data_IF_290792651952
#
_entry.id   IF_290792651952
#
_cell.length_a   1.000
_cell.length_b   1.000
_cell.length_c   1.000
_cell.angle_alpha   90.00
_cell.angle_beta   90.00
_cell.angle_gamma   90.00
#
_symmetry.space_group_name_H-M   'P 1'
#
loop_
_entity.id
_entity.type
_entity.pdbx_description
1 polymer ?
#
# COMPACT_ATOMS: atom_id res chain seq x y z
N UNK A 1 -23.63 1.68 24.21
CA UNK A 1 -22.81 1.96 25.57
C UNK A 1 -21.15 2.32 25.27
N UNK A 2 -20.80 3.60 25.78
CA UNK A 2 -19.50 3.96 25.75
C UNK A 2 -18.37 3.14 26.64
N UNK A 3 -17.58 3.07 25.76
CA UNK A 3 -16.34 2.45 26.80
C UNK A 3 -15.14 3.49 26.95
N UNK A 4 -15.16 3.54 28.41
CA UNK A 4 -14.93 4.83 29.22
C UNK A 4 -13.23 4.10 29.51
N UNK A 5 -11.71 4.23 29.06
CA UNK A 5 -10.80 3.79 29.35
C UNK A 5 -10.19 4.65 29.96
N UNK A 6 -9.66 4.81 31.25
CA UNK A 6 -9.00 5.44 32.23
C UNK A 6 -7.50 6.21 32.02
N UNK A 7 -6.49 5.39 30.48
CA UNK A 7 -5.22 5.49 30.81
C UNK A 7 -4.73 6.84 29.88
N UNK A 8 -5.11 8.33 30.09
CA UNK A 8 -4.52 9.63 29.71
C UNK A 8 -4.34 10.48 30.61
N UNK A 9 -3.05 10.30 31.07
CA UNK A 9 -2.07 11.74 31.55
C UNK A 9 -0.71 10.96 31.02
N UNK A 10 0.36 11.99 30.78
CA UNK A 10 0.48 13.38 30.48
C UNK A 10 1.37 13.93 29.16
N UNK A 11 1.58 15.19 29.18
CA UNK A 11 2.87 15.78 28.37
C UNK A 11 3.97 15.72 28.30
N UNK A 12 4.94 15.05 27.52
CA UNK A 12 6.33 15.96 27.97
C UNK A 12 6.76 16.79 26.86
N UNK A 13 7.13 17.80 26.85
CA UNK A 13 7.85 18.99 26.52
C UNK A 13 9.40 18.94 25.63
N UNK A 14 9.66 19.82 24.31
CA UNK A 14 10.63 19.32 23.96
C UNK A 14 11.31 20.96 24.40
N UNK A 15 12.22 21.21 24.17
CA UNK A 15 12.88 22.49 24.72
C UNK A 15 13.68 22.80 23.25
N UNK A 16 13.50 23.58 22.47
CA UNK A 16 13.96 24.49 21.73
C UNK A 16 15.21 25.06 21.78
N UNK A 17 16.86 24.08 21.62
CA UNK A 17 17.74 24.89 21.59
C UNK A 17 18.60 25.37 20.30
N UNK A 18 18.48 26.43 19.64
CA UNK A 18 19.43 26.89 18.86
C UNK A 18 20.97 26.24 18.53
N UNK A 19 21.14 25.84 16.88
CA UNK A 19 22.54 25.90 16.99
C UNK A 19 22.82 26.56 15.28
N UNK A 20 22.73 27.93 15.58
CA UNK A 20 23.77 28.35 14.33
C UNK A 20 25.03 27.87 14.31
N UNK A 21 25.79 27.71 13.50
CA UNK A 21 27.05 27.21 13.06
C UNK A 21 27.81 28.53 12.69
N UNK A 22 28.17 29.33 12.93
CA UNK A 22 29.60 30.81 11.98
C UNK A 22 30.65 29.79 12.51
N UNK A 23 31.16 29.14 10.67
CA UNK A 23 32.80 28.74 10.53
C UNK A 23 33.31 30.04 11.01
N UNK A 24 34.53 30.38 11.50
CA UNK A 24 35.18 31.44 11.48
C UNK A 24 36.88 31.49 11.36
N UNK A 25 37.08 31.00 10.20
CA UNK A 25 38.32 30.54 9.64
C UNK A 25 38.83 30.41 7.72
N UNK A 26 38.86 31.67 7.57
CA UNK A 26 39.50 32.44 6.35
C UNK A 26 38.71 33.50 5.79
N UNK A 27 39.51 34.99 5.72
CA UNK A 27 38.46 36.00 5.92
C UNK A 27 39.15 36.01 4.45
N UNK A 28 38.48 35.34 3.37
CA UNK A 28 39.18 35.93 2.11
C UNK A 28 37.82 35.15 1.33
N UNK A 29 36.77 35.94 0.63
CA UNK A 29 35.81 35.81 0.00
C UNK A 29 37.03 35.98 -1.74
N UNK A 30 36.96 34.40 -2.83
CA UNK A 30 37.68 34.41 -4.02
C UNK A 30 36.73 35.42 -5.07
N UNK A 31 37.67 36.37 -5.21
CA UNK A 31 37.08 37.72 -5.80
C UNK A 31 36.61 36.62 -7.51
N UNK A 32 35.23 36.46 -7.60
CA UNK A 32 34.89 35.95 -9.02
C UNK A 32 35.39 36.79 -10.05
N UNK A 33 36.33 36.00 -10.83
CA UNK A 33 36.65 37.37 -12.35
C UNK A 33 35.49 37.27 -13.02
N UNK A 34 34.83 38.20 -13.30
CA UNK A 34 34.20 38.50 -14.53
C UNK A 34 34.73 38.15 -16.00
N UNK A 35 33.73 36.95 -16.53
CA UNK A 35 34.29 37.23 -17.84
C UNK A 35 32.90 37.66 -18.51
N UNK A 36 33.53 39.01 -19.37
CA UNK A 36 32.25 39.39 -20.23
C UNK A 36 31.95 38.40 -21.46
N UNK A 37 30.87 38.14 -22.00
CA UNK A 37 30.54 37.89 -23.05
C UNK A 37 30.06 36.76 -23.73
N UNK A 38 29.79 35.70 -22.81
CA UNK A 38 28.69 34.69 -22.96
C UNK A 38 27.30 34.28 -22.96
N UNK A 39 26.36 34.55 -23.00
CA UNK A 39 25.24 33.91 -22.12
C UNK A 39 25.31 32.68 -22.65
N UNK A 40 25.62 31.37 -22.20
CA UNK A 40 25.23 30.38 -21.95
C UNK A 40 23.77 30.18 -22.93
N UNK A 41 23.16 30.36 -24.10
CA UNK A 41 21.91 29.91 -24.43
C UNK A 41 21.78 27.86 -24.02
N UNK A 42 21.39 28.18 -22.83
CA UNK A 42 20.61 27.07 -22.69
C UNK A 42 19.02 26.87 -23.56
N UNK A 43 19.81 26.08 -24.96
CA UNK A 43 19.31 25.36 -25.73
C UNK A 43 18.10 24.25 -24.83
N UNK A 44 17.72 24.42 -24.65
CA UNK A 44 16.23 23.61 -24.33
C UNK A 44 16.02 22.53 -25.67
N UNK A 45 16.63 21.57 -25.60
CA UNK A 45 16.49 20.47 -26.35
C UNK A 45 15.06 19.96 -26.40
N UNK A 46 14.01 20.66 -27.32
CA UNK A 46 13.10 20.41 -27.21
C UNK A 46 12.98 18.62 -27.83
N UNK A 47 12.10 18.33 -26.46
CA UNK A 47 11.38 16.69 -26.66
C UNK A 47 11.40 15.84 -28.02
N UNK A 48 12.39 15.35 -28.61
CA UNK A 48 11.85 15.53 -29.88
C UNK A 48 10.35 14.98 -30.16
N UNK A 49 9.52 15.64 -30.95
CA UNK A 49 8.34 15.12 -31.22
C UNK A 49 7.95 13.12 -31.88
N UNK A 50 9.29 13.04 -31.68
CA UNK A 50 9.12 11.51 -31.74
C UNK A 50 9.51 10.49 -30.54
N UNK A 51 9.39 10.73 -29.53
CA UNK A 51 8.01 10.34 -28.07
C UNK A 51 6.99 9.67 -28.69
N UNK A 52 7.06 9.31 -30.19
CA UNK A 52 5.63 8.92 -31.11
C UNK A 52 5.96 7.25 -29.65
N UNK A 53 4.63 7.48 -29.60
CA UNK A 53 3.70 6.44 -28.62
C UNK A 53 4.26 5.00 -29.38
N UNK A 54 4.66 4.90 -27.82
CA UNK A 54 5.09 3.44 -27.69
C UNK A 54 4.22 2.30 -28.13
N UNK A 55 4.02 2.11 -29.42
CA UNK A 55 2.98 1.13 -29.52
C UNK A 55 2.58 -0.03 -28.83
N UNK A 56 1.40 -0.06 -28.15
CA UNK A 56 0.39 -0.75 -27.27
C UNK A 56 0.58 -1.92 -28.22
N UNK A 57 1.43 -2.81 -27.33
CA UNK A 57 1.52 -3.94 -28.36
C UNK A 57 0.50 -4.40 -27.96
N UNK A 58 -0.33 -4.97 -28.97
CA UNK A 58 -1.82 -5.64 -28.76
C UNK A 58 -1.64 -6.69 -27.68
N UNK A 59 -2.27 -6.49 -26.75
CA UNK A 59 -2.25 -7.73 -25.61
C UNK A 59 -2.79 -9.09 -26.23
N UNK A 60 -2.03 -10.55 -26.04
CA UNK A 60 -2.40 -11.55 -26.79
C UNK A 60 -3.72 -11.88 -26.21
N UNK A 61 -4.54 -12.73 -26.95
CA UNK A 61 -5.51 -13.14 -26.48
C UNK A 61 -5.04 -14.37 -25.41
N UNK A 62 -5.63 -14.20 -24.08
CA UNK A 62 -5.43 -15.81 -23.15
C UNK A 62 -5.95 -17.04 -24.00
N UNK A 63 -4.69 -17.89 -23.73
CA UNK A 63 -4.46 -19.05 -24.37
C UNK A 63 -3.65 -20.12 -23.31
N UNK A 64 -4.75 -20.99 -22.34
CA UNK A 64 -3.83 -21.69 -21.19
C UNK A 64 -2.70 -22.56 -21.34
N UNK A 65 -2.27 -22.67 -23.12
CA UNK A 65 -1.67 -23.38 -23.28
C UNK A 65 -0.24 -22.78 -23.48
N UNK A 66 0.12 -21.10 -24.23
CA UNK A 66 1.34 -20.42 -23.40
C UNK A 66 1.97 -20.78 -22.49
N UNK A 67 2.85 -20.63 -22.29
CA UNK A 67 3.58 -20.17 -21.17
C UNK A 67 3.39 -19.12 -20.08
N UNK A 68 3.99 -19.49 -18.87
CA UNK A 68 3.00 -18.61 -17.41
C UNK A 68 3.43 -17.12 -18.08
N UNK A 69 4.57 -16.48 -18.15
CA UNK A 69 4.68 -15.33 -18.58
C UNK A 69 3.85 -14.33 -19.79
N UNK A 70 3.88 -15.14 -21.01
CA UNK A 70 2.39 -15.09 -21.97
C UNK A 70 1.13 -15.07 -21.52
N UNK A 71 0.98 -16.06 -20.32
CA UNK A 71 -0.57 -15.85 -20.32
C UNK A 71 -1.02 -14.37 -19.05
N UNK A 72 0.14 -14.37 -18.00
CA UNK A 72 0.27 -12.84 -17.31
C UNK A 72 -0.08 -11.55 -17.90
N UNK A 73 0.51 -11.73 -19.03
CA UNK A 73 0.67 -10.76 -20.03
C UNK A 73 -0.82 -10.04 -20.53
N UNK A 74 -1.20 -11.64 -21.55
CA UNK A 74 -2.48 -11.49 -21.63
C UNK A 74 -3.48 -11.09 -20.37
N UNK A 75 -3.44 -11.43 -19.36
CA UNK A 75 -4.25 -11.35 -18.18
C UNK A 75 -4.42 -10.01 -17.93
N UNK A 76 -3.64 -8.99 -18.04
CA UNK A 76 -2.95 -7.75 -17.43
C UNK A 76 -4.20 -6.84 -18.70
N UNK A 77 -4.42 -7.34 -19.55
CA UNK A 77 -5.52 -6.56 -20.97
C UNK A 77 -6.60 -6.04 -20.56
N UNK A 78 -6.38 -4.68 -20.47
CA UNK A 78 -7.65 -3.50 -19.56
C UNK A 78 -8.92 -4.18 -20.51
N UNK A 79 -8.84 -4.48 -21.29
CA UNK A 79 -10.32 -5.20 -22.33
C UNK A 79 -11.12 -6.67 -21.86
N UNK A 80 -10.21 -6.67 -20.93
CA UNK A 80 -10.95 -8.22 -20.84
C UNK A 80 -12.04 -7.66 -20.08
N UNK A 81 -13.18 -8.36 -20.34
CA UNK A 81 -14.41 -8.53 -19.69
C UNK A 81 -14.73 -9.05 -18.72
N UNK A 82 -15.53 -8.59 -17.42
CA UNK A 82 -15.34 -8.91 -15.85
C UNK A 82 -15.74 -10.90 -15.92
N UNK A 83 -16.95 -11.85 -16.57
CA UNK A 83 -16.70 -13.05 -16.60
C UNK A 83 -15.80 -13.47 -17.52
N UNK A 84 -14.81 -12.96 -18.58
CA UNK A 84 -13.80 -13.44 -19.20
C UNK A 84 -12.37 -13.26 -18.30
N UNK A 85 -12.56 -12.70 -17.27
CA UNK A 85 -11.20 -12.61 -16.16
C UNK A 85 -11.59 -13.06 -15.30
N UNK A 86 -13.12 -13.47 -14.60
CA UNK A 86 -12.94 -14.39 -13.68
C UNK A 86 -12.78 -15.63 -14.05
N UNK A 87 -13.80 -16.19 -14.84
CA UNK A 87 -12.70 -17.39 -15.90
C UNK A 87 -11.57 -17.77 -16.14
N UNK A 88 -10.81 -17.19 -16.22
CA UNK A 88 -9.12 -16.45 -16.56
C UNK A 88 -8.87 -17.19 -15.04
N UNK A 89 -8.74 -16.03 -14.20
CA UNK A 89 -8.05 -16.21 -12.74
C UNK A 89 -8.63 -17.38 -11.94
N UNK A 90 -9.88 -17.91 -12.25
CA UNK A 90 -9.97 -19.34 -11.61
C UNK A 90 -9.56 -20.34 -11.70
N UNK A 91 -9.23 -20.34 -13.20
CA UNK A 91 -8.32 -21.35 -14.12
C UNK A 91 -7.14 -21.08 -13.80
N UNK A 92 -6.40 -19.93 -13.50
CA UNK A 92 -4.75 -20.24 -13.26
C UNK A 92 -4.59 -19.99 -11.59
N UNK A 93 -5.95 -20.06 -10.54
CA UNK A 93 -5.51 -20.24 -9.15
C UNK A 93 -5.98 -21.61 -9.45
N UNK A 94 -6.60 -22.39 -10.04
CA UNK A 94 -6.72 -24.09 -10.58
C UNK A 94 -5.76 -24.93 -10.48
N UNK A 95 -4.64 -24.20 -11.04
CA UNK A 95 -3.38 -24.76 -11.88
C UNK A 95 -2.72 -25.36 -10.69
N UNK A 96 -2.27 -26.83 -10.95
CA UNK A 96 -0.94 -27.55 -9.48
C UNK A 96 0.20 -26.54 -9.45
N UNK A 97 0.95 -25.81 -10.51
CA UNK A 97 1.80 -25.16 -10.30
C UNK A 97 1.21 -23.49 -10.22
N UNK A 98 1.83 -23.46 -8.52
CA UNK A 98 1.78 -22.18 -8.04
C UNK A 98 2.73 -20.96 -8.60
N UNK A 99 3.33 -20.95 -9.12
CA UNK A 99 4.71 -20.67 -9.52
C UNK A 99 3.74 -18.61 -9.96
N UNK A 100 2.55 -18.73 -10.32
CA UNK A 100 2.09 -16.84 -10.69
C UNK A 100 0.32 -16.96 -9.87
N UNK A 101 0.42 -17.70 -9.01
CA UNK A 101 -0.41 -17.16 -8.14
C UNK A 101 -0.74 -15.64 -7.54
N UNK A 102 0.41 -15.71 -7.00
CA UNK A 102 0.31 -13.72 -6.63
C UNK A 102 0.48 -13.63 -7.49
N UNK A 103 1.08 -13.23 -8.71
CA UNK A 103 0.38 -12.31 -10.03
C UNK A 103 -0.49 -12.47 -9.91
N UNK A 104 -1.17 -13.43 -10.18
CA UNK A 104 -2.79 -13.62 -11.35
C UNK A 104 -3.52 -12.75 -9.96
N UNK A 105 -3.30 -12.82 -8.52
CA UNK A 105 -4.03 -12.10 -7.72
C UNK A 105 -3.75 -10.50 -7.67
N UNK A 106 -2.54 -10.53 -7.97
CA UNK A 106 -2.07 -9.13 -7.96
C UNK A 106 -2.86 -8.24 -8.94
N UNK A 107 -2.86 -9.01 -10.50
CA UNK A 107 -3.22 -8.59 -11.64
C UNK A 107 -4.93 -8.41 -11.52
N UNK A 108 -5.20 -9.40 -11.11
CA UNK A 108 -7.07 -9.19 -10.67
C UNK A 108 -7.17 -8.26 -9.97
N UNK A 109 -6.43 -8.07 -8.93
CA UNK A 109 -6.94 -6.78 -7.46
C UNK A 109 -6.53 -5.13 -8.41
N UNK A 110 -6.03 -5.04 -9.37
CA UNK A 110 -5.81 -4.18 -10.11
C UNK A 110 -6.64 -3.69 -11.05
N UNK A 111 -7.44 -5.07 -11.90
CA UNK A 111 -8.03 -5.05 -13.28
C UNK A 111 -8.95 -4.11 -12.89
N UNK A 112 -9.60 -3.33 -14.31
CA UNK A 112 -10.56 -2.33 -13.78
C UNK A 112 -12.38 -3.25 -13.81
N UNK A 113 -12.16 -4.32 -14.49
CA UNK A 113 -13.21 -4.86 -14.77
C UNK A 113 -13.16 -5.88 -13.85
N UNK A 114 -12.77 -6.12 -12.66
CA UNK A 114 -12.65 -7.11 -11.61
C UNK A 114 -14.12 -7.07 -11.04
N UNK A 115 -15.42 -8.74 -10.52
CA UNK A 115 -15.90 -8.60 -10.39
C UNK A 115 -16.03 -8.33 -8.42
N UNK A 116 -17.14 -7.95 -7.76
CA UNK A 116 -16.82 -8.16 -6.48
C UNK A 116 -16.75 -9.67 -5.78
N UNK A 117 -17.29 -10.93 -6.60
CA UNK A 117 -17.12 -12.27 -6.38
C UNK A 117 -15.85 -12.14 -6.67
N UNK A 118 -14.76 -11.93 -7.60
CA UNK A 118 -13.69 -12.50 -7.73
C UNK A 118 -12.61 -11.53 -7.07
N UNK A 119 -12.84 -10.19 -6.24
CA UNK A 119 -12.50 -8.66 -5.07
C UNK A 119 -12.51 -9.59 -4.01
N UNK A 120 -13.47 -10.40 -3.72
CA UNK A 120 -13.88 -11.09 -2.20
C UNK A 120 -12.83 -13.04 -2.25
N UNK A 121 -13.09 -13.34 -3.46
CA UNK A 121 -12.50 -14.72 -3.21
C UNK A 121 -10.78 -14.18 -3.64
N UNK A 122 -10.40 -13.15 -4.25
CA UNK A 122 -8.87 -13.11 -4.19
C UNK A 122 -8.16 -13.01 -2.65
N UNK A 123 -8.86 -11.78 -2.10
CA UNK A 123 -8.91 -11.46 -0.86
C UNK A 123 -9.43 -12.73 0.34
N UNK A 124 -9.85 -13.61 -0.19
CA UNK A 124 -9.99 -14.88 0.84
C UNK A 124 -9.23 -15.21 0.87
N UNK A 125 -8.64 -15.68 2.46
CA UNK A 125 -7.62 -16.89 2.85
C UNK A 125 -6.66 -16.25 3.20
N UNK A 126 -5.43 -16.58 4.01
CA UNK A 126 -4.30 -16.10 4.82
C UNK A 126 -2.99 -15.75 3.56
N UNK A 127 -3.44 -16.28 2.25
CA UNK A 127 -1.94 -16.28 1.17
C UNK A 127 -2.79 -15.03 0.50
N UNK A 128 -3.58 -13.97 0.71
CA UNK A 128 -3.44 -12.83 0.17
C UNK A 128 -3.05 -11.84 0.77
N UNK A 129 -1.78 -11.95 0.24
CA UNK A 129 -0.23 -11.15 0.66
C UNK A 129 -0.78 -9.21 0.80
N UNK A 130 -0.02 -8.75 1.31
CA UNK A 130 -0.53 -7.55 2.09
C UNK A 130 -0.77 -5.90 0.86
N UNK A 131 -0.36 -6.31 -0.48
CA UNK A 131 -0.62 -5.59 -1.39
C UNK A 131 -2.37 -6.64 -2.28
N UNK A 132 -2.19 -7.19 -2.21
CA UNK A 132 -3.82 -7.82 -3.06
C UNK A 132 -4.92 -7.14 -2.11
N UNK A 133 -4.61 -6.90 -0.32
CA UNK A 133 -5.41 -6.65 0.07
C UNK A 133 -5.58 -4.69 0.22
N UNK A 134 -4.62 -4.07 -0.22
CA UNK A 134 -4.48 -3.13 -0.61
C UNK A 134 -4.76 -2.67 -1.80
N UNK A 135 -5.27 -3.36 -2.52
CA UNK A 135 -5.57 -3.20 -4.01
C UNK A 135 -6.97 -3.56 -3.92
N UNK A 136 -7.32 -4.46 -3.24
CA UNK A 136 -8.82 -4.63 -3.00
C UNK A 136 -9.37 -3.69 -2.24
N UNK A 137 -9.13 -3.43 -1.56
CA UNK A 137 -9.92 -2.44 -0.57
C UNK A 137 -10.05 -1.20 -1.21
N UNK A 138 -9.00 -0.60 -2.01
CA UNK A 138 -9.57 1.13 -3.24
C UNK A 138 -9.74 0.66 -4.16
N UNK A 139 -10.22 -0.74 -4.14
CA UNK A 139 -10.62 -1.05 -5.45
C UNK A 139 -12.57 -0.72 -5.79
N UNK A 140 -13.18 0.04 -6.89
CA UNK A 140 -14.21 0.69 -6.90
C UNK A 140 -15.10 -0.70 -6.67
N UNK A 141 -15.32 -1.35 -7.43
CA UNK A 141 -16.16 -2.54 -7.25
C UNK A 141 -15.78 -3.77 -6.36
N UNK A 142 -14.83 -3.32 -4.79
CA UNK A 142 -15.00 -3.99 -3.92
C UNK A 142 -16.29 -3.95 -3.14
N UNK A 143 -16.97 -4.98 -2.36
CA UNK A 143 -17.80 -4.75 -1.83
C UNK A 143 -17.78 -4.07 0.16
N UNK A 144 -19.11 -3.97 0.49
CA UNK A 144 -18.66 -3.13 1.89
C UNK A 144 -18.74 -4.22 3.12
N UNK A 145 -19.09 -5.84 2.31
CA UNK A 145 -19.11 -7.07 3.17
C UNK A 145 -18.02 -7.57 2.59
N UNK A 146 -17.05 -7.66 1.66
CA UNK A 146 -15.78 -7.47 2.20
C UNK A 146 -14.78 -6.98 2.93
N UNK A 147 -15.51 -5.46 2.29
CA UNK A 147 -14.71 -4.43 3.62
C UNK A 147 -14.21 -5.06 4.70
N UNK A 148 -16.07 -5.12 5.13
CA UNK A 148 -15.90 -5.49 6.75
C UNK A 148 -15.28 -6.49 7.12
N UNK A 149 -15.39 -8.02 5.96
CA UNK A 149 -14.32 -8.84 6.53
C UNK A 149 -13.11 -8.52 6.52
N UNK A 150 -12.50 -7.93 5.84
CA UNK A 150 -11.31 -7.70 5.81
C UNK A 150 -10.84 -6.99 7.47
N UNK A 151 -11.73 -6.23 7.79
CA UNK A 151 -11.48 -5.46 9.00
C UNK A 151 -11.49 -6.69 10.30
N UNK A 152 -12.31 -7.57 10.15
CA UNK A 152 -12.31 -8.53 10.60
C UNK A 152 -10.98 -9.19 10.94
N UNK A 153 -10.61 -9.82 9.82
CA UNK A 153 -9.59 -10.41 9.47
C UNK A 153 -7.51 -9.22 9.73
N UNK A 154 -8.44 -7.96 9.74
CA UNK A 154 -7.31 -7.62 10.35
C UNK A 154 -6.81 -7.16 11.97
N UNK A 155 -7.93 -7.28 12.74
CA UNK A 155 -8.07 -7.16 13.52
C UNK A 155 -7.83 -8.26 14.63
N UNK A 156 -8.14 -9.42 14.10
CA UNK A 156 -7.12 -10.29 14.55
C UNK A 156 -5.72 -10.61 13.93
N UNK A 157 -5.63 -10.51 13.47
CA UNK A 157 -4.25 -10.40 13.09
C UNK A 157 -3.37 -8.69 13.98
N UNK A 158 -4.04 -7.66 14.32
CA UNK A 158 -3.53 -6.76 15.18
C UNK A 158 -3.54 -7.56 16.30
N UNK A 159 -4.21 -8.28 17.34
CA UNK A 159 -4.29 -8.95 18.66
C UNK A 159 -3.52 -10.25 18.34
N UNK A 160 -3.38 -10.37 17.51
CA UNK A 160 -2.12 -11.70 17.02
C UNK A 160 -0.60 -10.81 17.53
N UNK A 161 -0.51 -9.87 16.89
CA UNK A 161 0.87 -9.13 17.01
C UNK A 161 1.25 -8.39 17.98
N UNK A 162 -0.59 -8.18 19.11
CA UNK A 162 0.04 -7.83 20.38
C UNK A 162 0.25 -8.92 21.55
N UNK A 163 -0.15 -10.25 21.01
CA UNK A 163 0.53 -11.52 22.05
C UNK A 163 1.10 -11.35 21.59
N UNK A 164 2.12 -11.40 20.34
CA UNK A 164 3.17 -11.89 19.75
C UNK A 164 4.49 -10.81 20.40
N UNK A 165 4.36 -9.71 21.04
CA UNK A 165 5.04 -8.71 21.68
C UNK A 165 4.95 -8.67 23.21
N UNK A 166 4.07 -9.67 23.89
CA UNK A 166 4.09 -10.19 25.10
C UNK A 166 4.65 -11.46 25.20
N UNK A 167 4.64 -11.98 24.53
CA UNK A 167 5.16 -13.49 24.30
C UNK A 167 6.97 -13.30 24.00
N UNK A 168 7.76 -12.47 23.21
CA UNK A 168 8.76 -12.40 22.77
C UNK A 168 9.84 -12.22 24.10
N UNK A 169 10.82 -13.16 23.91
CA UNK A 169 11.85 -13.33 24.94
C UNK A 169 12.92 -12.77 24.22
N UNK A 170 12.95 -12.64 23.45
CA UNK A 170 14.34 -11.98 22.76
C UNK A 170 14.10 -10.84 21.55
N UNK A 171 14.99 -9.89 21.47
CA UNK A 171 15.15 -8.92 20.53
C UNK A 171 14.50 -8.97 19.29
N UNK A 172 14.72 -10.14 18.43
CA UNK A 172 14.33 -10.82 17.17
C UNK A 172 13.42 -11.06 17.07
N UNK A 173 12.68 -11.75 18.03
CA UNK A 173 11.20 -12.21 18.19
C UNK A 173 10.36 -10.77 18.29
N UNK A 174 11.01 -9.49 19.18
CA UNK A 174 10.21 -8.81 19.97
C UNK A 174 10.06 -7.53 18.57
N UNK A 175 11.07 -7.80 17.63
CA UNK A 175 11.12 -6.69 16.45
C UNK A 175 10.55 -7.57 15.47
N UNK A 176 10.25 -8.84 15.48
CA UNK A 176 9.22 -9.65 14.34
C UNK A 176 7.84 -9.27 14.76
N UNK A 177 7.69 -9.05 16.18
CA UNK A 177 6.43 -8.59 16.78
C UNK A 177 5.77 -7.55 16.14
N UNK A 178 6.89 -6.75 16.63
CA UNK A 178 6.59 -4.91 16.06
C UNK A 178 6.55 -4.71 14.68
N UNK A 179 6.96 -5.65 13.59
CA UNK A 179 6.80 -5.42 12.21
C UNK A 179 5.28 -6.23 11.83
N UNK A 180 4.95 -7.55 12.56
CA UNK A 180 3.38 -7.85 12.84
C UNK A 180 2.16 -6.80 12.99
N UNK A 181 2.71 -5.96 13.91
CA UNK A 181 1.64 -4.67 14.42
C UNK A 181 1.82 -3.44 13.78
N UNK A 182 2.96 -3.35 13.53
CA UNK A 182 2.68 -2.15 12.09
C UNK A 182 1.99 -2.25 10.64
N UNK A 183 2.04 -3.75 10.02
CA UNK A 183 1.09 -4.42 8.79
C UNK A 183 0.24 -4.42 9.63
N UNK A 184 -0.73 -4.65 10.58
CA UNK A 184 -1.41 -5.02 11.26
C UNK A 184 -2.16 -3.71 11.30
N UNK A 185 -1.98 -2.86 12.16
CA UNK A 185 -2.14 -1.66 12.16
C UNK A 185 -2.35 -0.44 10.86
N UNK A 186 -1.30 -0.29 10.49
CA UNK A 186 -1.12 -0.03 8.91
C UNK A 186 -2.59 -0.43 7.97
N UNK A 187 -2.85 -1.81 7.86
CA UNK A 187 -4.14 -2.15 6.89
C UNK A 187 -5.66 -1.32 7.73
N UNK A 188 -5.69 -1.80 9.23
CA UNK A 188 -6.98 -1.51 10.15
C UNK A 188 -6.94 -0.17 9.84
N UNK A 189 -5.98 1.22 9.70
CA UNK A 189 -6.30 2.29 9.32
C UNK A 189 -6.39 2.43 7.79
N UNK A 190 -6.06 1.87 6.70
CA UNK A 190 -6.62 1.95 5.80
C UNK A 190 -8.07 1.09 5.38
N UNK A 191 -8.37 0.67 6.05
CA UNK A 191 -9.51 -0.14 6.10
C UNK A 191 -10.87 1.03 6.58
N UNK A 192 -10.29 1.74 7.84
CA UNK A 192 -11.27 2.51 8.70
C UNK A 192 -11.52 3.50 7.41
N UNK A 193 -10.36 4.32 6.94
CA UNK A 193 -10.44 4.98 6.07
C UNK A 193 -11.31 4.75 4.82
N UNK A 194 -11.27 3.31 4.35
CA UNK A 194 -11.99 3.08 3.30
C UNK A 194 -13.76 3.08 3.18
N UNK A 195 -13.90 3.04 4.65
CA UNK A 195 -15.10 3.01 5.63
C UNK A 195 -16.03 4.31 5.78
N UNK A 196 -15.11 5.16 6.26
CA UNK A 196 -15.15 6.52 5.96
C UNK A 196 -15.92 6.89 4.83
N UNK A 197 -15.07 6.88 3.95
CA UNK A 197 -14.92 7.56 2.52
C UNK A 197 -16.56 7.33 2.01
N UNK A 198 -16.88 5.89 2.27
CA UNK A 198 -18.19 5.43 1.54
C UNK A 198 -19.26 5.26 2.50
N UNK A 199 -18.98 6.09 3.78
CA UNK A 199 -20.43 6.38 4.72
C UNK A 199 -20.72 5.19 4.92
N UNK A 200 -20.60 3.83 5.22
CA UNK A 200 -20.50 2.83 5.70
C UNK A 200 -21.44 2.73 6.86
N UNK A 201 -22.85 2.73 7.44
CA UNK A 201 -23.42 2.85 8.48
C UNK A 201 -23.46 4.16 9.00
N UNK A 202 -23.79 5.26 8.19
CA UNK A 202 -23.63 6.73 8.03
C UNK A 202 -22.79 7.20 9.74
N UNK A 203 -21.73 6.18 9.39
CA UNK A 203 -20.76 6.47 11.10
C UNK A 203 -19.23 7.28 10.26
N UNK A 204 -18.99 7.81 9.44
CA UNK A 204 -18.16 8.63 8.97
C UNK A 204 -17.14 9.25 10.83
N UNK A 205 -17.49 9.75 10.98
CA UNK A 205 -17.05 10.54 12.44
C UNK A 205 -16.44 9.32 13.12
N UNK A 206 -17.11 8.16 13.02
CA UNK A 206 -16.24 7.08 13.98
C UNK A 206 -15.17 6.19 13.22
N UNK A 207 -15.66 5.97 11.57
CA UNK A 207 -14.23 5.68 11.18
C UNK A 207 -13.39 6.42 10.64
N UNK A 208 -13.50 7.22 10.86
CA UNK A 208 -12.10 8.66 10.41
C UNK A 208 -11.64 8.88 12.31
N UNK A 209 -12.21 8.49 13.13
CA UNK A 209 -11.00 8.63 14.21
C UNK A 209 -11.20 7.45 14.02
N UNK A 210 -11.12 5.71 14.40
CA UNK A 210 -10.41 5.19 13.82
C UNK A 210 -9.05 5.03 13.05
N UNK A 211 -9.43 5.13 11.61
CA UNK A 211 -8.06 5.93 11.20
C UNK A 211 -6.97 6.18 11.74
N UNK A 212 -7.45 7.00 11.98
CA UNK A 212 -6.52 8.21 12.71
C UNK A 212 -5.73 7.65 13.86
N UNK A 213 -6.46 6.74 14.81
CA UNK A 213 -5.52 6.07 15.92
C UNK A 213 -5.12 4.99 15.44
N UNK A 214 -5.57 3.68 14.48
CA UNK A 214 -4.32 3.13 14.12
C UNK A 214 -3.30 3.72 13.47
N UNK A 215 -3.48 4.74 12.81
CA UNK A 215 -2.08 5.41 12.28
C UNK A 215 -1.44 5.77 13.13
N UNK A 216 -1.56 6.11 14.14
CA UNK A 216 -0.73 6.79 15.48
C UNK A 216 -0.34 5.35 15.85
N UNK A 217 -1.14 4.39 16.06
CA UNK A 217 -0.44 3.13 16.58
C UNK A 217 0.95 2.84 15.61
N UNK A 218 0.92 2.69 14.45
CA UNK A 218 1.31 2.62 12.92
C UNK A 218 2.64 3.36 13.28
N UNK A 219 2.43 4.46 13.49
CA UNK A 219 3.56 5.79 13.88
C UNK A 219 4.80 5.12 15.05
N UNK A 220 3.45 4.67 16.21
CA UNK A 220 4.22 4.10 17.59
C UNK A 220 5.20 3.19 17.01
N UNK A 221 3.89 2.25 16.39
CA UNK A 221 5.24 0.49 16.13
C UNK A 221 6.58 0.79 15.37
N UNK A 222 6.58 2.04 14.18
CA UNK A 222 7.29 2.24 13.50
C UNK A 222 8.96 2.79 14.39
N UNK A 223 8.62 3.57 15.53
CA UNK A 223 9.34 4.59 16.45
C UNK A 223 10.36 3.27 17.11
N UNK A 224 9.45 1.84 17.45
CA UNK A 224 10.18 0.99 18.20
C UNK A 224 10.91 -0.46 17.66
N UNK A 225 10.77 -0.24 16.42
CA UNK A 225 11.77 -0.72 15.33
C UNK A 225 13.03 0.06 14.49
N UNK A 226 13.06 1.35 14.93
CA UNK A 226 14.07 2.15 14.95
C UNK A 226 15.54 2.11 16.19
#
# INVERSE_FOLDING_TARGET
>A
MPINDPRYTAPVTFSKKSGTVHDARTGQFPTLREVPGETPVLSFIEPSPTAARRRAVPYEKYNHRHEGSVRMDALRNPELLGDELEQIVFRELSRKDRLHFDEVKMIASEHPNSSRTLLDFISSGGAAGLGIRENVLRHPNTSNETIQRLRVDGFAAYQNAIDSISDATDADELNAAYWKLERSTGHLAGVAAVLASRNVDNAVMHWSREATHYQALNQQAKRQQA
#
